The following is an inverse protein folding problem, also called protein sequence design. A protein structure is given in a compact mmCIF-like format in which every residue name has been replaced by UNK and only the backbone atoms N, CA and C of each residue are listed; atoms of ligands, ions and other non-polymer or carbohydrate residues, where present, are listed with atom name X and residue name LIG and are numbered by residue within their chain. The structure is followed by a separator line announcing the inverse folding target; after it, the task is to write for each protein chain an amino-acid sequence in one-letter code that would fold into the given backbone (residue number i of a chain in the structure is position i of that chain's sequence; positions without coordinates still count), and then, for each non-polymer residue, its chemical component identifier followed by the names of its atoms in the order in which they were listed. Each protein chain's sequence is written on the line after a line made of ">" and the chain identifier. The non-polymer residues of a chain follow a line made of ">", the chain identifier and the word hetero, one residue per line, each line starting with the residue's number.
data_IF_952870490013
#
_entry.id   IF_952870490013
#
_cell.length_a   1.000
_cell.length_b   1.000
_cell.length_c   1.000
_cell.angle_alpha   90.00
_cell.angle_beta   90.00
_cell.angle_gamma   90.00
#
_symmetry.space_group_name_H-M   'P 1'
#
loop_
_entity.id
_entity.type
_entity.pdbx_description
1 polymer ?
#
# COMPACT_ATOMS: atom_id res chain seq x y z
N UNK A 1 2.48 13.87 -4.73
CA UNK A 1 2.90 12.97 -4.52
C UNK A 1 1.61 11.59 -5.21
N UNK A 2 1.89 10.64 -5.28
CA UNK A 2 0.92 10.09 -5.91
C UNK A 2 1.11 8.22 -5.01
N UNK A 3 -0.69 7.94 -4.65
CA UNK A 3 -0.69 6.99 -3.82
C UNK A 3 0.79 5.96 -4.27
N UNK A 4 0.19 5.49 -5.63
CA UNK A 4 0.81 4.26 -6.50
C UNK A 4 2.15 4.63 -6.62
N UNK A 5 2.77 6.26 -7.12
CA UNK A 5 3.88 6.35 -6.58
C UNK A 5 5.28 5.57 -5.21
N UNK A 6 4.49 6.00 -4.35
CA UNK A 6 5.02 6.05 -2.88
C UNK A 6 4.86 4.13 -3.05
N UNK A 7 3.80 3.51 -3.12
CA UNK A 7 4.12 2.27 -3.05
C UNK A 7 5.14 1.18 -4.00
N UNK A 8 5.03 2.04 -5.26
CA UNK A 8 6.52 1.46 -6.27
C UNK A 8 7.56 1.37 -5.51
N UNK A 9 8.36 3.38 -5.10
CA UNK A 9 9.12 3.69 -4.70
C UNK A 9 9.47 2.80 -3.47
N UNK A 10 8.48 2.20 -2.59
CA UNK A 10 9.11 1.61 -1.71
C UNK A 10 9.19 -0.18 -2.30
N UNK A 11 9.27 -0.20 -2.91
CA UNK A 11 9.49 -1.63 -3.55
C UNK A 11 8.37 -2.63 -4.28
N UNK A 12 7.46 -2.13 -3.94
CA UNK A 12 6.36 -3.03 -4.06
C UNK A 12 6.29 -3.22 -5.83
N UNK A 13 5.55 -4.47 -6.41
CA UNK A 13 5.07 -4.66 -7.77
C UNK A 13 3.61 -4.99 -7.93
N UNK A 14 3.09 -4.27 -9.71
CA UNK A 14 1.80 -4.60 -9.79
C UNK A 14 1.58 -6.39 -9.34
N UNK A 15 0.56 -6.57 -8.85
CA UNK A 15 0.09 -7.87 -9.10
C UNK A 15 -1.21 -7.90 -10.35
N UNK A 16 -1.89 -9.10 -10.54
CA UNK A 16 -2.94 -9.25 -11.38
C UNK A 16 -4.11 -8.32 -10.41
N UNK A 17 -4.18 -8.34 -9.74
CA UNK A 17 -5.39 -7.42 -8.99
C UNK A 17 -4.66 -5.69 -9.17
N UNK A 18 -5.05 -4.96 -10.14
CA UNK A 18 -4.79 -3.58 -10.44
C UNK A 18 -4.90 -2.71 -9.36
N UNK A 19 -5.25 -2.98 -8.60
CA UNK A 19 -5.35 -2.43 -6.94
C UNK A 19 -4.53 -2.82 -6.36
N UNK A 20 -3.74 -3.96 -6.16
CA UNK A 20 -2.78 -4.81 -5.00
C UNK A 20 -1.21 -5.04 -5.87
N UNK A 21 -0.87 -4.37 -4.73
CA UNK A 21 0.60 -4.37 -5.20
C UNK A 21 1.67 -5.52 -4.23
N UNK A 22 2.33 -6.78 -4.29
CA UNK A 22 3.28 -7.44 -3.54
C UNK A 22 5.46 -6.89 -3.22
N UNK A 23 5.43 -7.28 -2.18
CA UNK A 23 6.67 -7.23 -2.21
C UNK A 23 6.41 -8.40 -0.72
N UNK A 24 7.99 -9.47 -1.35
CA UNK A 24 7.82 -10.59 -0.39
C UNK A 24 6.74 -11.46 0.10
N UNK A 25 6.60 -11.29 1.47
CA UNK A 25 5.48 -11.91 2.19
C UNK A 25 4.36 -10.51 2.92
N UNK A 26 4.49 -8.89 2.39
CA UNK A 26 3.48 -8.05 2.06
C UNK A 26 2.79 -7.75 1.00
N UNK A 27 1.76 -7.12 1.24
CA UNK A 27 0.90 -6.97 -0.24
C UNK A 27 0.35 -5.27 0.50
N UNK A 28 0.25 -4.35 -0.29
CA UNK A 28 -0.56 -3.46 -0.16
C UNK A 28 -1.96 -3.34 -1.41
N UNK A 29 -2.86 -3.06 -0.73
CA UNK A 29 -4.61 -3.06 -1.49
C UNK A 29 -4.94 -1.49 -1.52
N UNK A 30 -4.60 -0.96 -2.42
CA UNK A 30 -5.41 0.66 -2.60
C UNK A 30 -6.37 0.43 -3.33
N UNK A 31 -7.78 0.29 -2.50
CA UNK A 31 -9.38 0.65 -2.39
C UNK A 31 -9.98 1.84 -2.88
N UNK A 32 -10.44 2.45 -4.20
CA UNK A 32 -10.66 3.38 -4.15
C UNK A 32 -12.30 3.87 -3.33
N UNK A 33 -11.92 4.97 -2.94
CA UNK A 33 -13.07 5.16 -2.09
C UNK A 33 -13.22 4.54 -0.40
N UNK A 34 -12.59 3.50 -0.52
CA UNK A 34 -12.11 2.74 0.85
C UNK A 34 -11.06 2.77 1.70
N UNK A 35 -9.81 3.37 1.22
CA UNK A 35 -8.36 3.84 1.57
C UNK A 35 -7.54 2.39 1.40
N UNK A 36 -6.68 2.21 2.26
CA UNK A 36 -5.19 1.43 1.74
C UNK A 36 -5.19 0.24 2.65
N UNK A 37 -5.13 -0.81 2.17
CA UNK A 37 -4.83 -2.09 3.56
C UNK A 37 -3.19 -2.40 2.91
N UNK A 38 -2.35 -2.68 4.02
CA UNK A 38 -1.55 -3.03 4.09
C UNK A 38 -1.05 -4.21 4.66
N UNK A 39 -0.81 -5.18 4.64
CA UNK A 39 -0.39 -6.62 4.71
C UNK A 39 0.25 -6.84 4.93
N UNK A 40 1.47 -6.87 6.41
CA UNK A 40 2.59 -7.03 6.63
C UNK A 40 2.86 -8.66 6.93
N UNK A 41 2.72 -9.63 5.97
CA UNK A 41 3.51 -11.18 6.67
C UNK A 41 2.18 -11.66 7.66
N UNK A 42 0.94 -11.49 6.76
CA UNK A 42 -1.07 -11.50 8.13
C UNK A 42 -0.93 -10.67 8.77
N UNK A 43 -0.48 -9.24 8.87
CA UNK A 43 -1.07 -8.58 9.88
C UNK A 43 -1.57 -7.56 8.85
N UNK A 44 -2.66 -7.09 8.66
CA UNK A 44 -3.47 -6.38 8.38
C UNK A 44 -3.69 -4.91 9.21
N UNK A 45 -3.22 -4.24 8.67
CA UNK A 45 -3.74 -2.84 9.00
C UNK A 45 -4.50 -1.86 7.83
N UNK A 46 -4.97 -1.57 8.09
CA UNK A 46 -6.53 -0.71 7.43
C UNK A 46 -6.01 1.13 7.37
N UNK A 47 -6.17 1.71 6.30
CA UNK A 47 -5.72 3.61 6.44
C UNK A 47 -7.20 3.58 6.06
N UNK A 48 -7.51 4.97 5.88
CA UNK A 48 -8.59 5.43 5.57
C UNK A 48 -8.42 5.87 4.14
N UNK A 49 -9.50 6.87 3.31
CA UNK A 49 -9.38 7.36 2.09
C UNK A 49 -8.69 8.47 2.13
N UNK A 50 -8.71 9.21 3.68
CA UNK A 50 -7.76 10.43 3.83
C UNK A 50 -6.07 10.49 4.38
N UNK A 51 -5.81 9.00 4.19
CA UNK A 51 -4.21 8.96 4.06
C UNK A 51 -3.29 9.61 3.59
N UNK A 52 -2.54 10.55 4.42
CA UNK A 52 -1.59 11.01 3.52
C UNK A 52 -0.18 9.94 2.82
N UNK A 53 -0.17 10.65 1.87
CA UNK A 53 1.00 9.76 0.88
C UNK A 53 2.17 9.76 1.42
N UNK A 54 2.68 10.70 2.28
CA UNK A 54 3.88 11.11 3.73
C UNK A 54 3.62 9.94 4.92
N UNK A 55 2.56 9.67 4.94
CA UNK A 55 2.34 8.77 6.22
C UNK A 55 2.37 7.47 5.29
N UNK A 56 1.95 7.21 4.74
CA UNK A 56 1.83 5.78 3.80
C UNK A 56 3.42 5.83 3.48
N UNK A 57 4.37 6.66 2.88
CA UNK A 57 5.45 6.02 2.58
C UNK A 57 6.50 6.19 3.74
N UNK A 58 6.38 6.63 5.23
CA UNK A 58 7.07 6.18 6.01
C UNK A 58 6.43 4.84 6.84
N UNK A 59 5.49 3.92 6.76
CA UNK A 59 4.40 3.10 6.56
C UNK A 59 5.76 1.64 5.91
N UNK A 60 5.71 1.98 4.54
CA UNK A 60 6.21 0.88 3.71
C UNK A 60 7.83 1.03 3.53
N UNK A 61 8.34 1.90 4.11
CA UNK A 61 9.83 1.85 3.84
C UNK A 61 10.54 1.80 5.67
N UNK A 62 9.44 0.85 6.45
CA UNK A 62 10.40 0.11 7.76
C UNK A 62 10.30 -1.20 7.59
#
# INVERSE_FOLDING_TARGET
>A
MSTEKTIRDAGFSSTSDPYKFKKDNSTVTVRPGQGIIVDHGGRHNKYGSNTSDSFLSNRLNK
#
